data_IF_044682423921
#
_entry.id   IF_044682423921
#
_cell.length_a   1.000
_cell.length_b   1.000
_cell.length_c   1.000
_cell.angle_alpha   90.00
_cell.angle_beta   90.00
_cell.angle_gamma   90.00
#
_symmetry.space_group_name_H-M   'P 1'
#
loop_
_entity.id
_entity.type
_entity.pdbx_description
1 polymer ?
#
# COMPACT_ATOMS: atom_id res chain seq x y z
N UNK A 1 14.60 3.81 -31.36
CA UNK A 1 14.85 2.74 -30.75
C UNK A 1 16.14 2.37 -30.48
N UNK A 2 16.37 0.99 -29.92
CA UNK A 2 17.32 0.26 -29.33
C UNK A 2 16.39 0.17 -27.87
N UNK A 3 15.35 0.71 -27.54
CA UNK A 3 15.30 0.24 -26.31
C UNK A 3 15.16 -1.25 -26.27
N UNK A 4 15.52 -2.25 -25.11
CA UNK A 4 14.95 -3.28 -24.92
C UNK A 4 13.82 -3.28 -24.22
N UNK A 5 13.22 -4.91 -25.24
CA UNK A 5 11.45 -4.99 -24.38
C UNK A 5 11.22 -5.10 -22.99
N UNK A 6 12.10 -5.32 -22.13
CA UNK A 6 12.25 -5.15 -20.53
C UNK A 6 12.57 -3.71 -19.66
N UNK A 7 12.60 -2.35 -20.82
CA UNK A 7 12.88 -1.41 -20.09
C UNK A 7 11.55 -0.61 -19.67
N UNK A 8 11.46 -0.14 -18.64
CA UNK A 8 10.42 0.58 -17.94
C UNK A 8 10.82 1.87 -17.57
N UNK A 9 9.35 2.44 -18.16
CA UNK A 9 9.69 3.89 -18.04
C UNK A 9 8.61 4.26 -17.17
N UNK A 10 8.61 5.08 -15.97
CA UNK A 10 8.43 5.67 -14.82
C UNK A 10 8.15 7.05 -15.25
N UNK A 11 7.38 7.47 -15.42
CA UNK A 11 7.27 9.12 -15.05
C UNK A 11 7.06 9.78 -13.94
N UNK A 12 7.87 11.12 -13.26
CA UNK A 12 7.29 11.86 -11.95
C UNK A 12 6.02 12.83 -12.70
N UNK A 13 4.58 12.91 -12.06
CA UNK A 13 3.70 13.06 -12.60
C UNK A 13 3.34 13.70 -11.45
N UNK A 14 3.03 15.36 -10.87
CA UNK A 14 2.56 15.39 -9.83
C UNK A 14 1.16 15.47 -9.44
N UNK A 15 0.82 16.04 -10.57
CA UNK A 15 -0.80 16.45 -10.72
C UNK A 15 -1.18 16.45 -12.01
N UNK A 16 -2.89 16.03 -12.51
CA UNK A 16 -3.40 16.05 -13.52
C UNK A 16 -3.80 14.76 -13.92
N UNK A 17 -4.56 14.41 -15.32
CA UNK A 17 -4.57 13.01 -15.72
C UNK A 17 -3.52 12.08 -16.28
N UNK A 18 -3.37 10.85 -15.33
CA UNK A 18 -2.34 10.22 -15.42
C UNK A 18 -2.37 9.64 -17.22
N UNK A 19 -3.47 9.13 -17.22
CA UNK A 19 -3.54 8.62 -18.61
C UNK A 19 -3.06 9.36 -19.59
N UNK A 20 -3.21 10.57 -20.10
CA UNK A 20 -2.54 11.85 -21.03
C UNK A 20 -1.08 11.30 -20.93
N UNK A 21 0.06 10.52 -19.95
CA UNK A 21 1.16 10.12 -20.37
C UNK A 21 1.13 8.37 -20.16
N UNK A 22 0.57 8.12 -19.59
CA UNK A 22 0.80 6.03 -18.98
C UNK A 22 -0.76 5.82 -19.97
N UNK A 23 0.26 4.92 -21.10
CA UNK A 23 -0.67 4.32 -22.12
C UNK A 23 0.86 3.84 -22.48
N UNK A 24 0.03 2.97 -24.03
CA UNK A 24 0.72 2.34 -24.60
C UNK A 24 1.85 2.31 -25.30
N UNK A 25 1.79 3.89 -25.78
CA UNK A 25 2.54 4.59 -26.49
C UNK A 25 3.52 5.74 -26.04
N UNK A 26 3.74 5.90 -24.65
CA UNK A 26 4.25 6.72 -23.41
C UNK A 26 4.61 5.76 -22.68
N UNK A 27 4.27 6.44 -21.47
CA UNK A 27 5.04 5.20 -19.74
C UNK A 27 4.43 4.38 -19.64
N UNK A 28 5.24 3.80 -19.01
CA UNK A 28 4.58 2.29 -18.67
C UNK A 28 3.65 2.26 -17.30
N UNK A 29 4.53 3.36 -16.51
CA UNK A 29 3.57 4.32 -14.95
C UNK A 29 4.05 5.62 -14.65
N UNK A 30 3.43 5.98 -13.75
CA UNK A 30 3.67 7.36 -13.02
C UNK A 30 3.89 7.59 -11.79
N UNK A 31 4.17 8.11 -10.77
CA UNK A 31 4.40 8.67 -9.60
C UNK A 31 2.68 9.00 -9.07
N UNK A 32 2.13 8.39 -7.91
CA UNK A 32 0.90 8.07 -7.49
C UNK A 32 1.00 9.29 -6.53
N UNK A 33 0.78 10.58 -7.25
CA UNK A 33 1.09 11.74 -5.80
C UNK A 33 -0.50 11.77 -5.48
N UNK A 34 -1.77 11.42 -6.11
CA UNK A 34 -2.82 11.48 -5.46
C UNK A 34 -2.79 10.51 -3.85
N UNK A 35 -2.70 9.59 -4.68
CA UNK A 35 -2.85 9.08 -3.38
C UNK A 35 -2.00 9.14 -2.38
N UNK A 36 -0.57 9.35 -2.03
CA UNK A 36 0.87 9.93 -1.50
C UNK A 36 -0.32 10.60 -0.45
N UNK A 37 -0.78 11.84 -0.44
CA UNK A 37 -1.47 12.46 0.49
C UNK A 37 -2.33 11.77 1.18
N UNK A 38 -3.29 10.83 0.63
CA UNK A 38 -4.18 10.10 1.37
C UNK A 38 -3.39 9.67 2.16
N UNK A 39 -2.31 8.22 1.83
CA UNK A 39 -1.94 7.89 2.50
C UNK A 39 -1.16 7.96 4.15
N UNK A 40 -0.74 9.26 4.23
CA UNK A 40 0.15 9.83 5.18
C UNK A 40 -1.30 10.14 6.23
N UNK A 41 -2.03 11.41 5.40
CA UNK A 41 -3.14 12.53 6.25
C UNK A 41 -4.15 11.10 7.09
N UNK A 42 -4.46 9.93 6.34
CA UNK A 42 -5.89 9.06 6.78
C UNK A 42 -5.29 8.39 7.85
N UNK A 43 -3.77 8.45 8.15
CA UNK A 43 -2.93 8.10 9.29
C UNK A 43 -3.06 8.83 10.28
N UNK A 44 -2.97 10.28 10.19
CA UNK A 44 -2.37 11.06 10.90
C UNK A 44 -3.67 11.84 11.73
N UNK A 45 -4.50 11.44 10.56
CA UNK A 45 -5.95 12.00 11.22
C UNK A 45 -6.83 11.08 11.95
N UNK A 46 -6.36 10.02 11.83
CA UNK A 46 -7.30 8.59 12.48
C UNK A 46 -8.46 8.49 11.20
N UNK A 47 -8.19 8.73 9.94
CA UNK A 47 -9.61 8.63 8.85
C UNK A 47 -9.16 8.06 7.61
N UNK A 48 -9.48 6.20 7.82
CA UNK A 48 -9.06 5.59 6.63
C UNK A 48 -9.85 5.98 5.45
N UNK A 49 -11.33 6.59 5.49
CA UNK A 49 -11.84 6.66 4.40
C UNK A 49 -11.30 7.72 3.32
N UNK A 50 -10.49 8.66 3.62
CA UNK A 50 -9.51 10.03 2.77
C UNK A 50 -8.70 8.46 1.71
N UNK A 51 -7.81 8.19 2.25
CA UNK A 51 -7.31 6.85 1.40
C UNK A 51 -8.32 6.06 0.92
N UNK A 52 -9.06 5.94 0.99
CA UNK A 52 -10.06 4.81 0.84
C UNK A 52 -10.68 5.15 -0.30
N UNK A 53 -11.30 6.60 -0.12
CA UNK A 53 -11.94 7.07 -1.29
C UNK A 53 -10.55 7.48 -2.31
N UNK A 54 -9.91 7.80 -2.36
CA UNK A 54 -8.61 7.92 -3.46
C UNK A 54 -8.68 6.64 -4.09
N UNK A 55 -9.04 5.51 -3.31
CA UNK A 55 -8.45 3.69 -4.03
C UNK A 55 -9.56 3.84 -4.86
N UNK A 56 -10.82 4.03 -4.74
CA UNK A 56 -12.20 3.60 -5.13
C UNK A 56 -12.14 4.45 -6.46
N UNK A 57 -11.95 5.89 -6.17
CA UNK A 57 -12.00 6.87 -7.06
C UNK A 57 -10.29 5.88 -8.44
N UNK A 58 -9.82 5.63 -7.74
CA UNK A 58 -8.62 5.46 -9.20
C UNK A 58 -8.92 3.51 -9.64
N UNK A 59 -9.21 3.13 -8.38
CA UNK A 59 -9.30 1.45 -8.91
C UNK A 59 -10.58 0.92 -8.64
N UNK A 60 -11.25 1.94 -8.38
CA UNK A 60 -12.86 0.97 -7.76
C UNK A 60 -13.26 0.45 -8.93
N UNK A 61 -14.64 -0.26 -8.70
CA UNK A 61 -15.17 -1.14 -9.65
C UNK A 61 -16.32 -0.46 -10.45
N UNK A 62 -16.50 0.83 -10.02
CA UNK A 62 -17.44 1.30 -11.10
C UNK A 62 -16.85 2.00 -12.02
N UNK A 63 -18.01 2.34 -13.19
CA UNK A 63 -17.45 2.66 -14.62
C UNK A 63 -16.67 4.07 -15.07
N UNK A 64 -16.80 4.77 -13.54
CA UNK A 64 -15.95 6.12 -13.37
C UNK A 64 -14.67 6.17 -13.15
N UNK A 65 -14.31 5.41 -12.61
CA UNK A 65 -12.60 4.77 -12.05
C UNK A 65 -11.75 5.33 -13.17
N UNK A 66 -10.96 6.22 -12.43
CA UNK A 66 -9.88 6.84 -13.49
C UNK A 66 -8.81 6.10 -14.33
N UNK A 67 -8.50 5.13 -13.19
CA UNK A 67 -7.07 4.43 -13.49
C UNK A 67 -7.42 3.08 -13.31
N UNK A 68 -7.94 1.98 -13.79
CA UNK A 68 -8.64 0.91 -13.94
C UNK A 68 -7.25 0.22 -14.47
N UNK A 69 -6.81 -0.85 -14.18
CA UNK A 69 -6.16 -1.52 -14.77
C UNK A 69 -4.53 -0.94 -15.24
N UNK A 70 -4.11 0.34 -14.57
CA UNK A 70 -3.09 1.09 -14.60
C UNK A 70 -2.22 0.72 -13.13
N UNK A 71 -0.79 0.56 -13.37
CA UNK A 71 -0.22 0.18 -12.60
C UNK A 71 0.82 1.18 -12.17
N UNK A 72 0.36 2.17 -11.12
CA UNK A 72 0.91 3.16 -10.78
C UNK A 72 2.01 3.14 -9.89
N UNK A 73 3.25 4.02 -10.12
CA UNK A 73 3.93 3.77 -8.42
C UNK A 73 3.76 4.22 -7.34
N UNK A 74 2.98 3.51 -6.42
CA UNK A 74 2.99 4.17 -5.19
C UNK A 74 3.88 4.24 -4.10
N UNK A 75 4.17 5.12 -3.44
CA UNK A 75 4.94 5.63 -2.50
C UNK A 75 4.67 6.15 -1.10
N UNK A 76 5.29 6.16 -0.37
CA UNK A 76 5.18 7.35 1.11
C UNK A 76 5.95 8.25 1.57
N UNK A 77 7.01 7.97 1.01
CA UNK A 77 8.36 8.80 0.66
C UNK A 77 8.97 9.15 -0.66
N UNK A 78 10.23 10.02 -1.05
CA UNK A 78 10.68 10.03 -2.22
C UNK A 78 11.62 11.21 -1.62
N UNK A 79 12.48 11.72 -2.92
CA UNK A 79 14.02 12.51 -2.18
C UNK A 79 13.46 13.83 -2.20
N UNK A 80 12.23 14.00 -2.58
CA UNK A 80 11.34 15.57 -2.66
C UNK A 80 10.57 16.05 -1.58
N UNK A 81 10.26 14.89 -0.80
CA UNK A 81 8.80 15.05 0.21
C UNK A 81 9.23 14.98 1.66
N UNK A 82 9.02 15.14 2.93
CA UNK A 82 9.70 15.20 4.34
C UNK A 82 9.39 13.27 4.12
N UNK A 83 10.26 12.59 4.65
CA UNK A 83 10.46 10.97 5.22
C UNK A 83 9.31 10.83 5.75
N UNK A 84 8.63 9.89 5.58
CA UNK A 84 7.50 9.21 6.58
C UNK A 84 7.60 8.76 7.68
N UNK A 85 8.74 8.23 8.46
CA UNK A 85 8.75 8.72 9.50
C UNK A 85 9.00 10.01 10.19
N UNK A 86 9.21 11.03 9.50
CA UNK A 86 9.41 12.22 10.65
C UNK A 86 7.81 12.75 10.07
N UNK A 87 6.70 12.38 9.31
CA UNK A 87 5.69 12.81 8.73
C UNK A 87 4.52 12.23 9.49
N UNK A 88 4.48 11.22 10.24
CA UNK A 88 3.58 10.32 10.97
C UNK A 88 3.62 10.49 12.63
N UNK A 89 2.33 11.31 13.06
CA UNK A 89 2.33 11.21 14.24
C UNK A 89 2.59 10.37 15.30
N UNK A 90 2.34 9.43 14.99
CA UNK A 90 2.10 8.28 15.79
C UNK A 90 3.40 7.04 15.39
N UNK A 91 4.54 6.66 16.19
CA UNK A 91 5.08 5.52 15.10
C UNK A 91 4.99 4.39 14.78
N UNK A 92 3.75 3.66 15.55
CA UNK A 92 3.22 2.59 15.27
C UNK A 92 2.52 2.15 14.01
N UNK A 93 2.10 3.31 12.97
CA UNK A 93 1.57 3.77 11.94
C UNK A 93 2.65 3.07 10.85
N UNK A 94 3.87 3.43 11.18
CA UNK A 94 4.52 2.97 10.04
C UNK A 94 4.65 1.42 9.55
N UNK A 95 4.49 0.80 10.07
CA UNK A 95 4.81 -0.83 9.39
C UNK A 95 2.96 -0.68 8.61
N UNK A 96 2.07 -0.17 8.72
CA UNK A 96 0.64 -0.02 8.78
C UNK A 96 0.40 0.33 7.11
N UNK A 97 1.30 1.34 7.62
CA UNK A 97 1.72 2.72 6.10
C UNK A 97 2.03 1.80 5.23
N UNK A 98 2.95 0.65 5.50
CA UNK A 98 3.33 0.30 4.11
C UNK A 98 3.04 -1.21 4.14
N UNK A 99 2.08 -1.71 4.90
CA UNK A 99 1.25 -2.78 4.42
C UNK A 99 0.28 -2.21 3.35
N UNK A 100 -0.57 -1.10 3.92
CA UNK A 100 -1.05 -0.45 2.63
C UNK A 100 -0.81 -0.42 1.67
N UNK A 101 0.44 0.20 1.55
CA UNK A 101 1.22 0.40 0.13
C UNK A 101 1.29 -0.69 -1.06
N UNK A 102 2.02 -1.73 0.13
CA UNK A 102 2.20 -3.22 -0.26
C UNK A 102 0.72 -3.73 -0.76
N UNK A 103 -0.55 -3.46 0.06
CA UNK A 103 -1.55 -4.21 -0.52
C UNK A 103 -2.52 -3.60 -1.49
N UNK A 104 -2.37 -1.89 -1.85
CA UNK A 104 -2.77 -1.32 -2.74
C UNK A 104 -2.74 -1.51 -4.10
N UNK A 105 -3.54 -1.76 -5.57
CA UNK A 105 -3.41 -1.16 -6.88
C UNK A 105 -1.98 -0.21 -6.69
N UNK A 106 -1.33 -1.14 -7.47
CA UNK A 106 -0.33 -0.78 -7.47
C UNK A 106 1.30 -1.26 -7.77
N UNK A 107 2.52 -0.40 -8.11
CA UNK A 107 3.55 -0.24 -8.03
C UNK A 107 4.10 0.01 -6.72
N UNK A 108 4.64 -1.01 -5.19
CA UNK A 108 5.20 -0.67 -4.39
C UNK A 108 6.76 0.09 -4.52
N UNK A 109 6.63 1.52 -4.07
CA UNK A 109 8.34 2.08 -4.62
C UNK A 109 8.36 2.89 -2.68
N UNK A 110 9.61 1.61 -2.37
CA UNK A 110 10.41 2.15 -0.84
C UNK A 110 11.78 3.05 -1.52
N UNK A 111 11.47 3.85 -0.54
CA UNK A 111 12.75 5.02 -1.09
C UNK A 111 13.65 4.48 -0.06
N UNK A 112 15.06 4.69 -0.41
CA UNK A 112 16.34 4.32 0.46
C UNK A 112 16.58 5.32 1.80
N UNK A 113 16.71 4.33 3.03
CA UNK A 113 16.38 4.36 4.38
C UNK A 113 14.96 4.52 5.27
N UNK A 114 14.26 4.80 4.28
CA UNK A 114 12.20 4.48 4.73
C UNK A 114 12.26 2.86 4.89
N UNK A 115 12.81 2.13 4.29
CA UNK A 115 12.63 0.84 5.09
C UNK A 115 13.47 0.58 6.66
N UNK A 116 13.88 1.29 7.33
CA UNK A 116 14.34 1.56 8.34
C UNK A 116 13.78 2.41 9.37
N UNK A 117 13.42 3.30 8.83
CA UNK A 117 12.62 4.35 9.46
C UNK A 117 13.50 5.46 9.33
N UNK A 118 14.20 6.08 8.76
CA UNK A 118 14.90 6.82 8.66
C UNK A 118 14.34 8.14 8.35
N UNK A 119 14.93 9.18 9.08
CA UNK A 119 13.68 10.64 9.67
C UNK A 119 13.97 11.86 8.49
N UNK A 120 13.68 12.61 8.18
CA UNK A 120 14.49 13.77 7.41
C UNK A 120 13.08 14.74 7.07
N UNK A 121 13.07 16.10 7.55
CA UNK A 121 11.94 16.74 6.94
C UNK A 121 12.19 18.12 5.78
N UNK A 122 11.46 18.18 5.09
CA UNK A 122 11.54 19.07 3.66
C UNK A 122 12.04 20.47 3.92
N UNK A 123 11.69 21.02 5.01
CA UNK A 123 12.31 21.99 6.19
C UNK A 123 13.84 22.22 6.25
N UNK A 124 13.97 21.32 6.46
CA UNK A 124 15.69 20.59 6.69
C UNK A 124 16.49 21.06 5.14
N UNK A 125 16.12 21.47 4.42
CA UNK A 125 16.80 20.96 2.97
C UNK A 125 16.82 19.74 2.45
N UNK A 126 17.15 19.55 0.81
CA UNK A 126 17.64 18.68 0.22
C UNK A 126 18.35 17.56 1.27
N UNK A 127 19.53 17.74 1.69
CA UNK A 127 20.28 16.84 2.40
C UNK A 127 19.82 15.97 3.37
N UNK A 128 18.72 16.55 4.04
CA UNK A 128 17.93 15.96 5.30
C UNK A 128 17.21 14.81 4.43
N UNK A 129 16.80 14.96 3.22
CA UNK A 129 15.68 13.89 2.89
C UNK A 129 16.87 12.85 1.78
N UNK A 130 17.94 13.44 1.57
CA UNK A 130 19.03 12.51 0.38
C UNK A 130 20.28 12.32 1.31
N UNK A 131 19.66 11.52 2.69
CA UNK A 131 21.17 11.43 3.17
C UNK A 131 22.34 10.33 2.79
N UNK A 132 23.66 10.39 2.81
CA UNK A 132 24.03 8.97 2.53
C UNK A 132 24.39 8.83 3.56
N UNK A 133 23.89 7.50 3.88
CA UNK A 133 24.25 6.14 4.47
C UNK A 133 25.76 5.18 3.96
N UNK A 134 25.98 4.97 5.23
CA UNK A 134 27.72 4.06 5.33
C UNK A 134 27.49 2.39 5.18
N UNK A 135 26.06 2.59 5.52
CA UNK A 135 25.51 0.80 5.57
C UNK A 135 24.14 0.51 5.72
N UNK A 136 23.46 -0.37 5.19
CA UNK A 136 21.85 -0.87 5.81
C UNK A 136 21.64 -0.80 6.62
N UNK A 137 20.82 -0.56 7.36
CA UNK A 137 20.15 -1.29 8.87
C UNK A 137 19.26 -2.27 8.93
N UNK A 138 19.36 -3.43 8.99
CA UNK A 138 18.08 -4.25 9.44
C UNK A 138 17.60 -4.27 10.80
N UNK A 139 16.49 -4.12 10.94
CA UNK A 139 15.47 -3.90 11.87
C UNK A 139 13.81 -4.59 11.60
N UNK A 140 13.33 -4.34 12.79
CA UNK A 140 12.07 -4.76 12.85
C UNK A 140 11.09 -4.35 11.35
N UNK A 141 11.30 -3.46 11.28
CA UNK A 141 10.88 -2.58 10.14
C UNK A 141 11.19 -3.19 8.33
N UNK A 142 12.55 -2.94 8.38
CA UNK A 142 12.96 -3.36 7.19
C UNK A 142 12.60 -5.44 7.01
N UNK A 143 12.64 -5.84 7.88
CA UNK A 143 12.21 -7.27 8.02
C UNK A 143 10.73 -7.48 7.52
N UNK A 144 9.71 -7.01 8.14
CA UNK A 144 8.32 -6.35 8.15
C UNK A 144 8.24 -6.29 6.42
N UNK A 145 8.88 -4.91 5.58
CA UNK A 145 8.92 -4.82 4.55
C UNK A 145 9.38 -5.63 3.77
N UNK A 146 10.34 -6.62 3.88
CA UNK A 146 10.85 -7.92 3.19
C UNK A 146 9.70 -8.96 2.92
N UNK A 147 8.85 -9.17 4.04
CA UNK A 147 7.25 -9.98 4.02
C UNK A 147 6.64 -9.31 3.55
N UNK A 148 6.11 -7.90 3.55
CA UNK A 148 5.08 -7.30 2.12
C UNK A 148 5.71 -7.59 0.91
N UNK A 149 6.90 -7.53 0.56
CA UNK A 149 7.55 -7.37 -0.79
C UNK A 149 7.23 -8.78 -0.97
N UNK A 150 7.39 -10.45 -0.35
CA UNK A 150 7.11 -11.32 -0.67
C UNK A 150 6.05 -11.51 -0.89
N UNK A 151 4.68 -11.57 -0.15
CA UNK A 151 3.81 -11.45 -0.04
C UNK A 151 3.21 -11.06 -1.83
N UNK A 152 3.25 -9.54 -1.63
CA UNK A 152 3.15 -8.98 -3.05
C UNK A 152 3.57 -9.59 -4.42
N UNK A 153 4.79 -9.68 -4.19
CA UNK A 153 5.45 -10.75 -5.53
C UNK A 153 4.79 -11.95 -5.66
N UNK A 154 4.31 -12.74 -4.30
CA UNK A 154 4.20 -14.41 -4.82
C UNK A 154 2.71 -13.98 -4.71
N UNK A 155 1.88 -13.10 -5.45
CA UNK A 155 0.37 -13.10 -5.34
C UNK A 155 0.25 -12.32 -6.53
N UNK A 156 -0.79 -12.86 -7.85
CA UNK A 156 -1.15 -12.39 -8.76
C UNK A 156 -2.07 -11.37 -8.99
N UNK A 157 -2.98 -11.73 -7.49
CA UNK A 157 -4.31 -10.72 -6.99
C UNK A 157 -3.63 -9.65 -6.54
N UNK A 158 -2.48 -9.90 -5.66
CA UNK A 158 -1.93 -8.23 -5.21
C UNK A 158 -0.81 -7.44 -6.28
N UNK A 159 -0.56 -8.43 -7.30
CA UNK A 159 0.18 -7.44 -8.43
C UNK A 159 -0.99 -6.84 -9.78
N UNK A 160 -2.19 -7.43 -9.77
CA UNK A 160 -2.89 -7.45 -10.51
C UNK A 160 -4.44 -7.37 -10.87
N UNK A 161 -4.67 -7.71 -9.66
CA UNK A 161 -6.05 -7.59 -9.30
C UNK A 161 -7.15 -6.45 -8.84
N UNK A 162 -7.79 -6.83 -9.15
CA UNK A 162 -8.78 -5.87 -8.81
C UNK A 162 -9.31 -5.26 -7.27
N UNK A 163 -9.56 -3.85 -7.12
CA UNK A 163 -9.92 -3.26 -6.06
C UNK A 163 -11.47 -3.20 -5.43
N UNK A 164 -11.48 -3.87 -4.13
CA UNK A 164 -13.08 -3.78 -3.42
C UNK A 164 -13.23 -3.04 -1.88
N UNK A 165 -13.44 -2.49 -1.61
CA UNK A 165 -13.57 -1.57 0.18
C UNK A 165 -14.59 -3.11 0.43
N UNK A 166 -14.61 -3.58 1.60
CA UNK A 166 -15.47 -4.58 2.22
C UNK A 166 -15.20 -3.99 3.51
N UNK A 167 -14.58 -3.73 4.59
CA UNK A 167 -14.65 -3.26 5.79
C UNK A 167 -13.99 -1.51 5.80
N UNK A 168 -15.22 -0.82 6.47
CA UNK A 168 -14.08 0.66 6.37
C UNK A 168 -15.03 1.87 7.82
N UNK A 169 -13.99 1.71 8.58
CA UNK A 169 -14.42 2.59 9.63
C UNK A 169 -13.19 4.04 9.60
N UNK A 170 -13.31 4.66 10.51
CA UNK A 170 -12.02 5.50 10.41
C UNK A 170 -10.89 5.31 10.99
N UNK A 171 -10.84 3.95 11.53
CA UNK A 171 -9.05 3.23 12.05
C UNK A 171 -9.08 1.85 11.71
N UNK A 172 -10.11 1.39 10.85
CA UNK A 172 -10.21 0.47 10.12
C UNK A 172 -10.53 0.18 8.94
N UNK A 173 -9.99 -0.64 8.28
CA UNK A 173 -10.53 -1.22 6.71
C UNK A 173 -9.85 -2.55 6.59
N UNK A 174 -11.07 -3.75 5.49
CA UNK A 174 -10.66 -4.34 4.68
C UNK A 174 -10.78 -4.16 4.04
N UNK A 175 -9.69 -4.22 2.40
CA UNK A 175 -10.46 -4.68 1.03
C UNK A 175 -9.90 -5.93 0.35
N UNK A 176 -10.70 -6.21 -0.49
CA UNK A 176 -10.35 -7.08 -1.60
C UNK A 176 -9.09 -6.82 -3.30
N UNK A 177 -8.33 -7.69 -3.05
CA UNK A 177 -7.50 -7.94 -4.16
C UNK A 177 -8.34 -9.24 -4.97
N UNK A 178 -8.20 -8.87 -6.13
CA UNK A 178 -8.96 -10.67 -6.66
C UNK A 178 -8.89 -10.78 -8.37
N UNK A 179 -7.78 -11.53 -8.49
CA UNK A 179 -8.21 -12.30 -10.07
C UNK A 179 -8.76 -13.80 -9.83
N UNK A 180 -8.95 -13.71 -11.40
CA UNK A 180 -9.42 -15.51 -11.24
C UNK A 180 -8.49 -16.29 -11.08
N UNK A 181 -9.20 -17.21 -10.44
CA UNK A 181 -8.25 -17.99 -9.23
C UNK A 181 -7.68 -17.80 -7.93
N UNK A 182 -7.75 -16.31 -7.71
CA UNK A 182 -6.90 -15.94 -6.45
C UNK A 182 -7.40 -15.06 -6.10
N UNK A 183 -7.49 -15.10 -4.41
CA UNK A 183 -8.02 -13.44 -3.79
C UNK A 183 -7.71 -13.08 -2.82
N UNK A 184 -6.92 -11.73 -2.17
CA UNK A 184 -6.47 -11.77 -1.00
C UNK A 184 -7.21 -10.50 -0.34
N UNK A 185 -7.64 -10.77 0.79
CA UNK A 185 -8.45 -9.53 1.86
C UNK A 185 -7.01 -8.72 2.73
N UNK A 186 -6.92 -8.05 2.17
CA UNK A 186 -6.07 -6.98 3.17
C UNK A 186 -6.72 -6.13 4.21
N UNK A 187 -6.54 -6.75 5.63
CA UNK A 187 -6.77 -6.56 7.07
C UNK A 187 -5.93 -5.35 7.51
N UNK A 188 -6.47 -3.97 8.11
CA UNK A 188 -5.83 -3.45 8.66
C UNK A 188 -6.26 -2.53 9.83
N UNK A 189 -5.81 -2.82 11.22
CA UNK A 189 -6.45 -1.77 12.16
C UNK A 189 -5.41 -1.08 12.36
N UNK A 190 -5.64 0.99 12.34
CA UNK A 190 -4.64 1.60 12.45
C UNK A 190 -4.90 2.19 14.25
N UNK A 191 -5.98 1.64 14.58
CA UNK A 191 -6.21 2.10 16.33
C UNK A 191 -5.12 1.29 17.56
N UNK A 192 -5.15 1.51 18.52
CA UNK A 192 -4.01 0.24 19.57
C UNK A 192 -5.17 -0.64 19.99
N UNK A 193 -6.43 -0.19 20.29
CA UNK A 193 -7.39 -1.31 20.73
C UNK A 193 -7.67 -1.91 19.71
N UNK A 194 -8.16 -3.46 19.81
CA UNK A 194 -8.47 -4.44 18.97
C UNK A 194 -9.86 -4.38 18.45
N UNK A 195 -10.25 -4.80 17.16
CA UNK A 195 -11.24 -4.76 16.40
C UNK A 195 -11.52 -6.06 15.71
N UNK A 196 -13.03 -6.73 16.23
CA UNK A 196 -13.32 -7.62 15.72
C UNK A 196 -14.75 -7.07 13.90
N UNK A 197 -13.73 -7.80 13.10
CA UNK A 197 -14.59 -7.18 12.07
C UNK A 197 -15.69 -8.85 11.95
N UNK A 198 -16.91 -8.02 11.37
CA UNK A 198 -17.74 -9.26 11.03
C UNK A 198 -18.09 -8.94 9.77
N UNK A 199 -18.13 -9.34 9.06
CA UNK A 199 -18.27 -9.56 7.63
C UNK A 199 -18.51 -10.80 6.80
N UNK A 200 -18.94 -10.44 5.63
CA UNK A 200 -18.61 -11.90 4.64
C UNK A 200 -17.77 -12.26 3.81
N UNK A 201 -16.76 -13.27 4.52
CA UNK A 201 -15.49 -13.11 3.87
C UNK A 201 -15.24 -13.82 2.55
N UNK A 202 -16.50 -14.71 2.12
CA UNK A 202 -16.90 -15.42 1.26
C UNK A 202 -15.80 -16.38 0.81
N UNK A 203 -15.46 -16.83 2.27
CA UNK A 203 -14.48 -18.33 2.41
C UNK A 203 -14.42 -18.41 3.80
N UNK A 204 -14.03 -19.84 4.21
CA UNK A 204 -14.18 -20.25 5.32
C UNK A 204 -12.77 -19.90 5.98
N UNK A 205 -11.87 -20.35 5.14
CA UNK A 205 -10.50 -20.21 5.75
C UNK A 205 -9.48 -19.28 4.52
N UNK A 206 -8.96 -18.53 5.53
CA UNK A 206 -7.43 -18.18 4.69
C UNK A 206 -5.96 -18.69 5.32
N UNK A 207 -4.92 -18.33 4.31
CA UNK A 207 -3.64 -18.38 4.76
C UNK A 207 -3.19 -16.98 4.53
N UNK A 208 -2.72 -16.21 5.82
CA UNK A 208 -1.81 -15.11 6.24
C UNK A 208 -0.82 -14.76 5.34
N UNK A 209 -0.53 -13.94 4.19
CA UNK A 209 0.93 -14.45 3.33
C UNK A 209 2.08 -13.31 4.05
N UNK A 210 1.68 -13.06 5.18
CA UNK A 210 3.04 -12.03 5.92
C UNK A 210 2.98 -13.07 6.72
N UNK A 211 2.56 -13.60 7.76
CA UNK A 211 3.03 -15.10 9.02
C UNK A 211 2.89 -16.44 8.59
N UNK A 212 2.52 -16.53 7.44
CA UNK A 212 1.87 -17.79 7.14
C UNK A 212 0.97 -18.65 8.40
N UNK A 213 0.41 -18.03 9.06
CA UNK A 213 -0.93 -18.33 9.86
C UNK A 213 -2.29 -19.28 9.25
N UNK A 214 -2.95 -19.56 9.47
CA UNK A 214 -4.23 -19.89 9.06
C UNK A 214 -4.71 -19.31 9.67
N UNK A 215 -6.35 -18.58 9.13
CA UNK A 215 -7.23 -17.78 9.28
C UNK A 215 -8.44 -18.38 9.22
N UNK A 216 -9.50 -18.61 10.63
CA UNK A 216 -10.95 -18.95 10.33
C UNK A 216 -11.58 -17.66 10.15
N UNK A 217 -12.80 -17.30 9.08
CA UNK A 217 -13.37 -16.51 9.38
C UNK A 217 -14.90 -16.84 9.97
N UNK A 218 -14.90 -17.45 10.73
CA UNK A 218 -16.11 -18.03 11.65
C UNK A 218 -15.91 -17.43 12.99
N UNK A 219 -17.46 -16.60 13.00
CA UNK A 219 -17.23 -15.72 14.56
C UNK A 219 -16.75 -14.42 14.43
N UNK A 220 -15.76 -14.07 13.25
CA UNK A 220 -15.57 -12.43 12.82
C UNK A 220 -14.43 -12.79 13.41
N UNK A 221 -13.66 -11.70 12.17
CA UNK A 221 -11.85 -11.63 12.51
C UNK A 221 -11.64 -10.39 13.15
N UNK A 222 -10.42 -11.01 14.10
CA UNK A 222 -9.69 -10.35 15.37
C UNK A 222 -9.08 -9.59 15.03
N UNK A 223 -8.65 -8.00 14.78
CA UNK A 223 -7.77 -7.44 14.44
C UNK A 223 -7.03 -6.49 15.59
N UNK A 224 -5.91 -7.66 16.34
CA UNK A 224 -5.47 -6.54 17.33
C UNK A 224 -4.69 -5.17 16.96
N UNK A 225 -4.72 -4.09 18.21
CA UNK A 225 -4.54 -2.80 17.80
C UNK A 225 -2.85 -3.12 17.09
N UNK A 226 -2.93 -2.18 15.93
CA UNK A 226 -1.86 -1.67 15.11
C UNK A 226 -1.22 -2.76 14.43
N UNK A 227 -2.06 -3.44 13.88
CA UNK A 227 -1.78 -5.11 12.66
C UNK A 227 -2.32 -5.02 11.81
N UNK A 228 -1.78 -5.73 10.61
CA UNK A 228 -2.03 -5.50 9.31
C UNK A 228 -2.10 -7.05 8.74
N UNK A 229 -3.32 -8.15 8.00
CA UNK A 229 -2.69 -9.17 7.60
C UNK A 229 -3.09 -9.16 6.14
N UNK A 230 -2.58 -10.00 5.16
CA UNK A 230 -2.78 -10.39 3.57
C UNK A 230 -3.39 -11.73 3.63
N UNK A 231 -4.65 -11.85 4.18
CA UNK A 231 -5.38 -13.59 4.14
C UNK A 231 -5.84 -13.72 2.18
N UNK A 232 -4.96 -14.48 1.93
CA UNK A 232 -4.94 -15.36 0.82
C UNK A 232 -6.42 -16.09 0.97
N UNK A 233 -7.99 -16.63 0.49
CA UNK A 233 -8.79 -16.63 0.55
C UNK A 233 -8.09 -18.32 -0.18
N UNK A 234 -8.79 -19.70 1.10
CA UNK A 234 -8.80 -20.94 0.82
C UNK A 234 -10.33 -20.65 -0.73
N UNK A 235 -10.04 -21.87 -1.34
CA UNK A 235 -10.47 -21.89 -2.49
C UNK A 235 -12.03 -23.17 -1.70
#
# INVERSE_FOLDING_TARGET
DGLKEEFFLVGEILHGDYKVLVNDAMLHSCTNYECYKGLYSSFNSMNLFEINHSLLRQFGPENWTLYKGLHLLAFVDNHDVTRIASMLSNEKHLPLIYALTFGMPGIPCVYYGSEWGAKGNKSDGDQALRACFEAPVENELSGFIAKLAKAKKGSKALCYGSFRSVVLTNKQCIFERAVEGERVLVAINADSEPYTANFDAGCGLAVDLISNEQHDFGGGSLLPGYSAFFWRCER
#
